data_IF_584989604228
#
_entry.id   IF_584989604228
#
_cell.length_a   1.000
_cell.length_b   1.000
_cell.length_c   1.000
_cell.angle_alpha   90.00
_cell.angle_beta   90.00
_cell.angle_gamma   90.00
#
_symmetry.space_group_name_H-M   'P 1'
#
loop_
_entity.id
_entity.type
_entity.pdbx_description
1 polymer ?
#
# COMPACT_ATOMS: atom_id res chain seq x y z
N UNK A 1 -7.40 -29.47 -4.60
CA UNK A 1 -7.97 -28.25 -5.42
C UNK A 1 -8.58 -27.83 -4.15
N UNK A 2 -8.24 -26.18 -3.90
CA UNK A 2 -8.64 -25.23 -2.79
C UNK A 2 -9.87 -24.58 -2.82
N UNK A 3 -10.98 -24.10 -2.32
CA UNK A 3 -12.03 -23.50 -2.40
C UNK A 3 -11.73 -21.95 -2.98
N UNK A 4 -10.58 -21.57 -1.61
CA UNK A 4 -9.69 -19.71 -2.05
C UNK A 4 -8.64 -20.53 -1.71
N UNK A 5 -7.71 -19.43 -2.55
CA UNK A 5 -6.72 -19.47 -2.73
C UNK A 5 -6.11 -17.55 -2.42
N UNK A 6 -5.42 -17.43 -1.54
CA UNK A 6 -5.17 -16.08 -1.31
C UNK A 6 -3.70 -15.54 -1.70
N UNK A 7 -3.66 -14.56 -2.73
CA UNK A 7 -2.95 -14.09 -2.90
C UNK A 7 -2.11 -13.19 -1.83
N UNK A 8 -1.01 -12.96 -0.98
CA UNK A 8 -0.56 -11.66 -0.30
C UNK A 8 -0.87 -11.91 0.66
N UNK A 9 -0.18 -11.74 2.34
CA UNK A 9 -0.05 -12.11 3.31
C UNK A 9 -0.17 -10.81 4.19
N UNK A 10 -0.43 -9.60 3.41
CA UNK A 10 -0.72 -8.10 4.25
C UNK A 10 -1.71 -8.21 4.75
N UNK A 11 -2.37 -6.97 5.97
CA UNK A 11 -3.57 -7.16 6.23
C UNK A 11 -4.77 -7.59 5.42
N UNK A 12 -4.72 -7.29 3.95
CA UNK A 12 -6.10 -7.86 3.39
C UNK A 12 -6.00 -9.15 3.57
N UNK A 13 -5.02 -9.80 3.26
CA UNK A 13 -4.55 -11.01 2.86
C UNK A 13 -5.06 -12.27 4.06
N UNK A 14 -4.44 -11.67 5.18
CA UNK A 14 -4.42 -12.27 6.48
C UNK A 14 -6.07 -12.04 6.68
N UNK A 15 -6.92 -10.80 6.82
CA UNK A 15 -7.95 -10.79 7.16
C UNK A 15 -9.20 -11.95 6.25
N UNK A 16 -8.51 -12.14 5.02
CA UNK A 16 -9.55 -12.86 4.14
C UNK A 16 -9.04 -14.46 4.86
N UNK A 17 -7.87 -14.78 5.01
CA UNK A 17 -7.73 -16.06 5.38
C UNK A 17 -8.53 -16.09 7.34
N UNK A 18 -8.55 -15.35 7.69
CA UNK A 18 -9.27 -15.67 9.44
C UNK A 18 -10.77 -15.89 8.87
N UNK A 19 -10.92 -15.13 7.62
CA UNK A 19 -12.68 -15.00 7.47
C UNK A 19 -12.71 -16.61 6.61
N UNK A 20 -11.99 -16.84 5.89
CA UNK A 20 -12.13 -18.20 4.90
C UNK A 20 -11.99 -19.46 6.44
N UNK A 21 -11.18 -19.04 6.96
CA UNK A 21 -11.14 -20.46 8.25
C UNK A 21 -12.66 -20.44 8.93
N UNK A 22 -12.89 -19.28 9.57
CA UNK A 22 -14.11 -18.95 10.18
C UNK A 22 -15.17 -19.87 9.30
N UNK A 23 -15.42 -19.74 7.93
CA UNK A 23 -16.68 -20.16 6.85
C UNK A 23 -15.91 -21.54 6.53
N UNK A 24 -15.19 -22.28 7.35
CA UNK A 24 -14.61 -23.23 7.20
C UNK A 24 -14.21 -23.76 5.71
N UNK A 25 -14.15 -22.76 4.99
CA UNK A 25 -13.62 -22.89 3.72
C UNK A 25 -12.10 -23.85 3.88
N UNK A 26 -11.87 -24.80 2.54
CA UNK A 26 -10.60 -25.27 2.48
C UNK A 26 -9.32 -24.07 1.32
N UNK A 27 -8.55 -23.29 2.22
CA UNK A 27 -7.76 -22.42 1.85
C UNK A 27 -6.41 -22.27 2.09
N UNK A 28 -5.79 -21.28 1.24
CA UNK A 28 -4.31 -21.29 1.42
C UNK A 28 -3.94 -19.74 1.12
N UNK A 29 -2.84 -19.17 2.14
CA UNK A 29 -2.41 -18.22 1.32
C UNK A 29 -1.03 -18.57 0.92
N UNK A 30 -0.47 -17.62 -0.07
CA UNK A 30 0.50 -17.98 -0.75
C UNK A 30 1.29 -16.55 -0.70
N UNK A 31 2.38 -16.32 -0.14
CA UNK A 31 3.11 -15.56 0.12
C UNK A 31 4.78 -15.47 -0.60
N UNK A 32 5.21 -14.49 -1.10
CA UNK A 32 6.63 -14.38 -1.93
C UNK A 32 7.75 -13.87 -0.83
N UNK A 33 7.05 -13.70 0.42
CA UNK A 33 8.81 -13.62 1.59
C UNK A 33 8.07 -14.20 2.54
N UNK A 34 9.33 -14.71 2.87
CA UNK A 34 9.48 -15.99 4.63
C UNK A 34 8.85 -15.05 4.87
N UNK A 35 7.62 -15.13 6.18
CA UNK A 35 6.93 -14.35 6.91
C UNK A 35 6.54 -12.87 6.53
N UNK A 36 6.29 -12.65 5.47
CA UNK A 36 5.42 -11.47 4.95
C UNK A 36 4.73 -11.32 5.72
N UNK A 37 4.52 -9.65 5.66
CA UNK A 37 2.97 -8.99 6.54
C UNK A 37 2.64 -7.50 5.62
N UNK A 38 3.47 -7.67 4.77
CA UNK A 38 3.08 -6.33 3.42
C UNK A 38 3.31 -5.32 4.26
N UNK A 39 2.98 -4.51 3.54
CA UNK A 39 3.97 -2.93 3.63
C UNK A 39 3.54 -2.68 5.03
N UNK A 40 2.90 -2.97 6.10
CA UNK A 40 2.84 -2.53 7.61
C UNK A 40 4.10 -2.72 8.23
N UNK A 41 4.80 -3.71 8.00
CA UNK A 41 6.05 -3.83 8.58
C UNK A 41 7.08 -3.02 8.46
N UNK A 42 7.02 -1.85 7.09
CA UNK A 42 7.79 -1.18 7.00
C UNK A 42 7.69 0.25 8.08
N UNK A 43 6.65 0.46 8.80
CA UNK A 43 5.73 1.20 9.90
C UNK A 43 6.48 1.02 10.98
N UNK A 44 6.91 2.69 11.48
CA UNK A 44 7.73 2.47 13.08
C UNK A 44 6.75 2.33 14.01
N UNK A 45 5.33 3.19 13.81
CA UNK A 45 4.28 3.33 14.78
C UNK A 45 3.63 2.91 13.92
N UNK A 46 2.09 2.38 14.41
CA UNK A 46 0.61 2.29 13.99
C UNK A 46 -0.23 3.25 15.15
N UNK A 47 -0.64 4.53 15.08
CA UNK A 47 -1.43 5.20 16.11
C UNK A 47 -2.88 4.93 15.52
N UNK A 48 -2.91 4.47 14.39
CA UNK A 48 -4.60 4.83 13.48
C UNK A 48 -5.36 3.32 13.38
N UNK A 49 -4.71 2.39 14.09
CA UNK A 49 -5.58 1.27 14.04
C UNK A 49 -6.61 0.87 15.29
N UNK A 50 -7.46 0.75 15.83
CA UNK A 50 -8.29 0.90 16.72
C UNK A 50 -8.12 -0.40 17.17
N UNK A 51 -8.16 -0.31 18.56
CA UNK A 51 -7.57 -1.51 19.97
C UNK A 51 -6.24 -1.74 19.99
N UNK A 52 -4.79 -1.66 18.92
CA UNK A 52 -3.53 -1.55 19.37
C UNK A 52 -2.72 0.06 18.87
N UNK A 53 -2.92 0.71 19.69
CA UNK A 53 -2.49 2.02 19.61
C UNK A 53 -1.08 1.88 19.75
N UNK A 54 -0.34 2.41 19.27
CA UNK A 54 1.07 2.29 19.27
C UNK A 54 2.28 1.42 19.07
N UNK A 55 1.58 0.39 18.50
CA UNK A 55 2.67 -0.87 17.81
C UNK A 55 3.02 -0.36 16.75
N UNK A 56 3.90 -0.75 16.78
CA UNK A 56 5.14 -0.92 15.39
C UNK A 56 4.36 -1.76 14.40
N UNK A 57 4.65 -1.44 12.98
CA UNK A 57 3.61 -2.13 12.30
C UNK A 57 4.11 -3.17 12.06
N UNK A 58 5.45 -3.64 12.54
CA UNK A 58 6.11 -5.07 12.43
C UNK A 58 5.47 -5.81 13.46
N UNK A 59 5.29 -5.38 14.31
CA UNK A 59 4.78 -6.45 15.82
C UNK A 59 3.10 -6.33 15.60
N UNK A 60 2.37 -5.29 14.88
CA UNK A 60 1.14 -5.46 14.69
C UNK A 60 0.88 -6.17 13.57
N UNK A 61 1.51 -6.22 12.58
CA UNK A 61 1.27 -7.42 11.28
C UNK A 61 1.93 -8.90 12.04
N UNK A 62 2.59 -9.11 12.78
CA UNK A 62 2.95 -10.35 13.27
C UNK A 62 1.77 -10.58 14.17
N UNK A 63 1.06 -10.07 14.51
CA UNK A 63 -0.22 -10.32 15.52
C UNK A 63 -1.82 -10.64 15.03
N UNK A 64 -1.59 -10.00 13.53
CA UNK A 64 -2.65 -10.93 12.09
C UNK A 64 -1.91 -11.64 11.79
N UNK A 65 -0.74 -12.53 11.64
CA UNK A 65 -0.12 -13.37 11.18
C UNK A 65 -0.60 -14.69 12.22
N UNK A 66 -0.33 -14.06 13.62
CA UNK A 66 -0.33 -15.08 15.04
C UNK A 66 -1.81 -15.25 14.47
N UNK A 67 -2.69 -14.43 14.60
CA UNK A 67 -4.23 -14.57 14.68
C UNK A 67 -4.67 -15.28 13.42
N UNK A 68 -4.16 -16.14 12.53
CA UNK A 68 -4.45 -16.14 10.99
C UNK A 68 -4.27 -17.88 11.49
N UNK A 69 -2.93 -18.19 12.06
CA UNK A 69 -2.53 -19.08 12.37
C UNK A 69 -3.23 -20.01 13.19
N UNK A 70 -3.39 -19.59 14.72
CA UNK A 70 -4.32 -19.75 15.53
C UNK A 70 -5.16 -20.60 14.92
N UNK A 71 -6.14 -19.81 13.66
CA UNK A 71 -7.38 -20.78 13.32
C UNK A 71 -6.82 -21.81 12.00
N UNK A 72 -5.67 -21.90 11.97
CA UNK A 72 -5.86 -23.00 10.94
C UNK A 72 -4.91 -22.72 9.86
N UNK A 73 -4.69 -21.42 9.70
CA UNK A 73 -4.55 -20.74 7.95
C UNK A 73 -2.88 -21.30 8.28
N UNK A 74 -3.12 -22.27 6.79
CA UNK A 74 -1.87 -22.62 5.78
C UNK A 74 -1.20 -21.38 5.02
N UNK A 75 0.33 -21.43 5.23
CA UNK A 75 0.78 -20.87 4.29
C UNK A 75 1.89 -21.23 3.08
N UNK A 76 2.10 -20.97 2.26
CA UNK A 76 2.89 -21.37 1.32
C UNK A 76 3.77 -20.39 0.61
N UNK A 77 5.15 -20.39 0.80
CA UNK A 77 6.34 -19.41 0.65
C UNK A 77 6.39 -19.99 -1.14
N UNK A 78 6.36 -18.78 -1.74
CA UNK A 78 6.34 -18.79 -3.15
C UNK A 78 5.88 -17.76 -3.79
N UNK A 79 6.45 -16.95 -5.15
CA UNK A 79 5.69 -16.31 -6.03
C UNK A 79 4.85 -16.97 -7.25
N UNK A 80 3.67 -16.29 -7.19
CA UNK A 80 2.93 -17.39 -8.42
C UNK A 80 3.30 -16.16 -9.27
N UNK A 81 3.49 -16.95 -10.38
CA UNK A 81 3.71 -16.23 -11.76
C UNK A 81 2.84 -15.97 -13.26
N UNK A 82 2.07 -16.82 -13.19
CA UNK A 82 0.97 -17.04 -13.96
C UNK A 82 -0.02 -17.66 -13.37
N UNK A 83 -1.66 -16.88 -13.43
CA UNK A 83 -2.82 -17.64 -13.28
C UNK A 83 -3.96 -17.95 -14.69
N UNK A 84 -4.39 -19.26 -14.69
CA UNK A 84 -4.49 -19.88 -15.98
C UNK A 84 -6.17 -20.20 -15.67
N UNK A 85 -7.00 -19.68 -16.41
CA UNK A 85 -8.61 -20.01 -15.87
C UNK A 85 -8.76 -21.87 -16.93
N UNK A 86 -9.06 -22.54 -16.49
CA UNK A 86 -9.63 -23.76 -16.74
C UNK A 86 -11.38 -23.89 -16.64
N UNK A 87 -12.08 -24.89 -16.85
CA UNK A 87 -13.44 -24.68 -17.35
C UNK A 87 -13.83 -24.26 -15.50
N UNK A 88 -14.08 -24.60 -14.60
CA UNK A 88 -14.71 -24.18 -13.52
C UNK A 88 -13.94 -23.91 -12.50
N UNK A 89 -12.20 -23.85 -12.88
CA UNK A 89 -11.39 -23.65 -11.58
C UNK A 89 -10.09 -22.55 -12.26
N UNK A 90 -9.21 -22.63 -11.60
CA UNK A 90 -8.03 -21.90 -11.93
C UNK A 90 -6.76 -22.74 -11.61
N UNK A 91 -6.00 -22.39 -11.95
CA UNK A 91 -4.66 -23.15 -11.91
C UNK A 91 -3.69 -22.23 -11.63
N UNK A 92 -2.54 -22.05 -10.41
CA UNK A 92 -1.48 -21.26 -10.30
C UNK A 92 -0.34 -21.39 -10.39
N UNK A 93 0.47 -21.13 -11.26
CA UNK A 93 2.08 -21.57 -11.29
C UNK A 93 2.72 -20.84 -10.57
N UNK A 94 3.31 -21.41 -9.87
CA UNK A 94 4.15 -20.85 -8.92
C UNK A 94 6.09 -20.92 -9.40
N UNK A 95 7.19 -20.08 -8.98
CA UNK A 95 8.29 -19.50 -9.45
C UNK A 95 8.93 -20.65 -8.99
N UNK A 96 8.79 -22.20 -8.15
CA UNK A 96 9.58 -23.14 -7.86
C UNK A 96 8.95 -24.40 -8.79
N UNK A 97 7.90 -23.46 -10.04
CA UNK A 97 7.46 -24.72 -10.87
C UNK A 97 5.76 -25.28 -10.07
N UNK A 98 6.02 -25.78 -8.78
CA UNK A 98 4.42 -26.56 -8.18
C UNK A 98 3.36 -25.70 -8.75
N UNK A 99 2.41 -26.40 -9.47
CA UNK A 99 0.91 -25.85 -9.78
C UNK A 99 -0.25 -26.25 -8.12
N UNK A 100 -0.66 -25.04 -8.14
CA UNK A 100 -2.00 -24.63 -7.05
C UNK A 100 -3.34 -25.00 -8.04
N UNK A 101 -4.54 -25.68 -7.20
CA UNK A 101 -5.87 -25.26 -8.45
C UNK A 101 -6.62 -24.96 -7.31
N UNK A 102 -7.38 -24.36 -8.14
CA UNK A 102 -8.71 -23.52 -6.79
C UNK A 102 -9.55 -23.15 -7.71
N UNK A 103 -10.91 -23.02 -7.22
CA UNK A 103 -12.25 -22.75 -7.76
C UNK A 103 -11.62 -20.92 -7.57
N UNK A 104 -11.66 -20.17 -6.41
CA UNK A 104 -11.50 -18.98 -6.43
C UNK A 104 -10.50 -18.30 -5.87
N UNK A 105 -10.07 -17.27 -6.20
CA UNK A 105 -8.89 -16.16 -6.08
C UNK A 105 -8.97 -15.11 -5.56
N UNK A 106 -8.60 -14.60 -4.30
CA UNK A 106 -8.32 -13.41 -3.55
C UNK A 106 -6.76 -12.58 -4.04
N UNK A 107 -6.78 -12.18 -4.73
CA UNK A 107 -5.97 -11.21 -4.99
C UNK A 107 -5.59 -9.83 -4.05
N UNK A 108 -4.73 -10.22 -3.05
CA UNK A 108 -4.85 -9.22 -1.66
C UNK A 108 -3.03 -8.73 -1.67
N UNK A 109 -2.11 -8.77 -3.10
CA UNK A 109 -1.03 -8.39 -2.85
C UNK A 109 -0.73 -6.49 -3.29
N UNK A 110 -1.63 -5.93 -3.10
CA UNK A 110 -1.40 -4.64 -2.11
C UNK A 110 -0.74 -3.82 -3.20
N UNK A 111 0.23 -2.87 -2.99
CA UNK A 111 0.54 -1.38 -4.04
C UNK A 111 2.50 -1.75 -3.93
N UNK A 112 3.38 -0.86 -4.37
CA UNK A 112 4.37 -0.93 -4.39
C UNK A 112 4.76 0.83 -4.15
N UNK A 113 5.41 1.19 -3.28
CA UNK A 113 5.16 2.60 -3.55
C UNK A 113 6.50 2.68 -4.25
N UNK A 114 6.57 3.88 -5.38
CA UNK A 114 7.76 4.65 -5.98
C UNK A 114 8.72 5.22 -5.13
N UNK A 115 9.79 4.82 -5.71
CA UNK A 115 11.35 5.44 -4.55
C UNK A 115 11.32 7.06 -5.33
N UNK A 116 11.88 7.62 -5.03
CA UNK A 116 13.41 8.48 -5.76
C UNK A 116 13.95 7.80 -6.10
N UNK A 117 14.86 7.49 -5.64
CA UNK A 117 15.74 6.20 -6.60
C UNK A 117 17.29 7.06 -5.92
N UNK A 118 17.14 8.10 -4.67
CA UNK A 118 18.17 9.20 -4.20
C UNK A 118 19.08 8.47 -3.14
N UNK A 119 20.38 9.16 -3.23
CA UNK A 119 21.03 8.89 -1.68
C UNK A 119 20.76 9.08 -0.32
N UNK A 120 20.49 8.32 -0.11
CA UNK A 120 19.90 8.43 1.79
C UNK A 120 18.33 8.08 1.98
N UNK A 121 18.16 8.57 0.59
CA UNK A 121 16.45 7.05 0.74
C UNK A 121 16.07 6.04 1.50
N UNK A 122 17.18 5.11 1.10
CA UNK A 122 16.94 3.93 1.87
C UNK A 122 17.21 4.30 3.35
N UNK A 123 18.27 4.48 3.45
CA UNK A 123 18.98 4.63 4.93
C UNK A 123 18.18 5.39 5.69
N UNK A 124 17.59 5.97 5.27
CA UNK A 124 16.47 7.30 6.46
C UNK A 124 15.29 6.33 6.58
N UNK A 125 14.50 5.44 5.55
CA UNK A 125 13.18 4.97 5.30
C UNK A 125 12.66 4.93 7.04
N UNK A 126 11.96 5.01 7.40
CA UNK A 126 11.59 4.80 9.00
C UNK A 126 12.02 5.50 9.97
N UNK A 127 13.34 6.45 9.53
CA UNK A 127 13.94 7.19 10.31
C UNK A 127 14.41 8.79 9.74
N UNK A 128 12.74 9.45 9.44
CA UNK A 128 12.38 10.65 8.48
C UNK A 128 12.44 10.37 7.44
N UNK A 129 12.30 9.37 6.87
CA UNK A 129 12.03 9.24 5.24
C UNK A 129 10.55 8.73 5.62
N UNK A 130 9.21 8.97 4.89
CA UNK A 130 8.28 8.36 4.70
C UNK A 130 7.18 8.35 3.77
N UNK A 131 6.38 7.45 3.86
CA UNK A 131 5.60 7.59 2.38
C UNK A 131 4.08 7.71 2.48
N UNK A 132 3.64 8.28 3.99
CA UNK A 132 2.54 7.95 4.59
C UNK A 132 2.07 9.55 5.28
N UNK A 133 1.66 10.38 4.60
CA UNK A 133 1.55 11.89 5.69
C UNK A 133 0.64 11.60 6.66
N UNK A 134 -0.46 10.78 6.15
CA UNK A 134 -1.72 10.78 7.17
C UNK A 134 -1.01 9.58 8.46
N UNK A 135 -0.60 8.43 8.34
CA UNK A 135 0.31 7.36 9.41
C UNK A 135 1.66 8.12 9.68
N UNK A 136 2.27 9.01 9.33
CA UNK A 136 3.39 9.52 10.35
C UNK A 136 3.57 11.33 10.82
N UNK A 137 2.78 11.91 9.45
CA UNK A 137 2.40 13.45 10.32
C UNK A 137 2.09 13.79 11.45
N UNK A 138 1.90 13.08 12.58
CA UNK A 138 1.82 14.02 14.01
C UNK A 138 3.07 13.21 14.55
N UNK A 139 3.73 12.76 14.16
CA UNK A 139 5.34 12.96 14.68
C UNK A 139 5.45 13.78 13.90
N UNK A 140 5.73 14.93 13.49
CA UNK A 140 6.19 15.99 12.62
C UNK A 140 5.62 17.16 13.55
N UNK A 141 5.01 17.43 14.57
CA UNK A 141 4.62 18.64 15.09
C UNK A 141 5.54 19.71 15.40
N UNK A 142 5.05 20.70 15.22
CA UNK A 142 6.07 21.97 14.97
C UNK A 142 7.66 21.71 14.29
N UNK A 143 7.24 20.63 13.67
CA UNK A 143 8.77 20.55 12.49
C UNK A 143 8.90 20.85 11.39
N UNK A 144 9.58 21.53 10.53
CA UNK A 144 10.04 21.90 9.55
C UNK A 144 9.97 20.22 8.43
N UNK A 145 9.07 20.04 7.53
CA UNK A 145 8.75 19.20 6.61
C UNK A 145 8.97 19.11 5.08
N UNK A 146 9.67 17.89 3.81
CA UNK A 146 9.44 18.84 2.51
C UNK A 146 8.34 17.03 2.11
N UNK A 147 7.57 17.52 1.29
CA UNK A 147 6.95 16.59 0.36
C UNK A 147 7.25 16.88 -0.70
N UNK A 148 7.67 15.74 -1.29
CA UNK A 148 8.07 15.24 -3.10
C UNK A 148 7.29 14.95 -3.48
N UNK A 149 6.48 15.46 -4.64
CA UNK A 149 5.87 15.28 -5.67
C UNK A 149 4.58 16.33 -6.15
N UNK A 150 3.73 15.69 -7.03
CA UNK A 150 2.94 17.16 -7.84
C UNK A 150 1.91 16.59 -8.43
N UNK A 151 1.23 15.30 -7.73
CA UNK A 151 0.09 14.84 -7.72
C UNK A 151 -1.00 15.29 -6.67
N UNK A 152 -2.20 14.58 -6.51
CA UNK A 152 -2.97 15.16 -5.88
C UNK A 152 -2.34 14.37 -4.51
N UNK A 153 -2.06 13.19 -4.25
CA UNK A 153 -1.54 12.87 -3.05
C UNK A 153 -0.30 13.58 -2.49
N UNK A 154 0.49 14.06 -3.24
CA UNK A 154 1.36 14.73 -3.03
C UNK A 154 0.70 16.19 -2.56
N UNK A 155 -0.10 17.27 -3.37
CA UNK A 155 -1.26 18.30 -2.48
C UNK A 155 -1.70 18.14 -1.60
N UNK A 156 -2.73 17.06 -1.21
CA UNK A 156 -2.91 16.37 0.17
C UNK A 156 -2.21 16.33 1.46
N UNK A 157 -0.99 15.35 1.05
CA UNK A 157 -0.50 15.40 2.28
C UNK A 157 0.23 16.41 2.61
N UNK A 158 0.85 17.95 1.69
CA UNK A 158 1.38 19.38 1.76
C UNK A 158 0.28 19.93 2.51
N UNK A 159 -1.21 19.70 2.32
CA UNK A 159 -2.33 20.62 3.19
C UNK A 159 -2.34 19.62 4.29
N UNK A 160 -2.51 18.37 4.37
CA UNK A 160 -2.47 18.10 5.72
C UNK A 160 -1.70 18.18 7.06
N UNK A 161 0.09 18.17 6.48
CA UNK A 161 1.15 18.88 7.17
C UNK A 161 0.95 19.61 7.64
N UNK A 162 0.65 20.72 6.56
CA UNK A 162 0.77 22.38 6.70
C UNK A 162 -0.08 22.92 8.23
N UNK A 163 -0.62 21.88 9.06
CA UNK A 163 -2.16 22.11 9.82
C UNK A 163 -1.11 21.70 11.00
N UNK A 164 0.06 20.64 10.86
CA UNK A 164 0.72 19.60 11.97
C UNK A 164 1.88 20.63 12.36
N UNK A 165 3.11 20.95 11.20
CA UNK A 165 4.20 20.78 10.91
C UNK A 165 4.36 22.28 10.85
N UNK A 166 5.58 23.11 11.39
CA UNK A 166 6.14 23.92 11.68
C UNK A 166 6.15 24.78 10.10
N UNK A 167 6.30 23.62 9.20
CA UNK A 167 6.66 25.03 7.52
C UNK A 167 6.96 23.07 6.71
N UNK A 168 6.16 23.51 5.75
CA UNK A 168 5.89 22.39 4.68
C UNK A 168 6.52 23.24 3.19
N UNK A 169 8.17 22.02 2.87
CA UNK A 169 8.76 22.31 1.61
C UNK A 169 7.80 21.28 0.52
N UNK A 170 7.07 22.08 -0.56
CA UNK A 170 6.42 21.07 -1.50
C UNK A 170 7.98 20.90 -2.59
N UNK A 171 8.15 20.31 -2.86
CA UNK A 171 9.49 19.90 -4.20
C UNK A 171 9.04 19.04 -5.09
N UNK A 172 8.93 19.55 -6.27
CA UNK A 172 8.12 19.88 -7.52
C UNK A 172 9.08 19.39 -8.58
N UNK A 173 9.69 18.60 -9.89
CA UNK A 173 10.78 18.73 -10.49
C UNK A 173 9.83 19.69 -11.92
N UNK A 174 8.68 19.95 -11.88
CA UNK A 174 8.06 21.19 -12.80
C UNK A 174 8.10 21.77 -12.27
N UNK A 175 7.50 23.35 -13.30
CA UNK A 175 6.68 24.52 -12.95
C UNK A 175 5.46 24.51 -12.30
N UNK A 176 4.39 23.64 -12.59
CA UNK A 176 3.21 23.07 -12.59
C UNK A 176 3.11 21.57 -11.98
N UNK A 177 1.81 21.95 -10.98
CA UNK A 177 1.13 20.59 -10.47
C UNK A 177 0.40 20.11 -11.51
N UNK A 178 0.58 18.90 -11.20
CA UNK A 178 -0.82 17.80 -12.22
C UNK A 178 -1.32 17.21 -11.49
N UNK A 179 -2.13 17.53 -10.02
CA UNK A 179 -3.09 17.46 -9.38
C UNK A 179 -3.70 18.27 -9.57
N UNK A 180 -5.09 18.35 -9.01
CA UNK A 180 -6.48 19.44 -9.28
C UNK A 180 -5.98 20.76 -8.72
N UNK A 181 -6.44 21.35 -9.76
CA UNK A 181 -6.53 22.62 -9.62
C UNK A 181 -6.69 23.40 -8.46
N UNK A 182 -8.00 22.45 -7.70
CA UNK A 182 -8.67 23.16 -6.40
C UNK A 182 -7.76 22.75 -5.56
N UNK A 183 -7.16 21.72 -5.56
CA UNK A 183 -6.22 21.51 -4.26
C UNK A 183 -4.43 22.31 -4.66
N UNK A 184 -4.36 22.12 -5.90
CA UNK A 184 -3.18 23.35 -6.14
C UNK A 184 -3.02 24.80 -5.41
N UNK A 185 -4.53 25.44 -6.30
CA UNK A 185 -4.69 26.51 -5.28
C UNK A 185 -4.87 26.82 -4.35
N UNK A 186 -5.08 25.91 -3.03
CA UNK A 186 -5.46 25.50 -1.40
C UNK A 186 -3.85 26.02 -1.12
N UNK A 187 -3.24 24.58 -1.62
CA UNK A 187 -1.49 24.47 -1.63
C UNK A 187 -0.94 27.12 -2.35
N UNK A 188 -0.90 27.10 -2.49
CA UNK A 188 -0.48 27.97 -3.12
C UNK A 188 -0.83 29.17 -2.00
N UNK A 189 -2.12 29.00 -1.74
CA UNK A 189 -2.43 30.13 -0.62
C UNK A 189 -2.32 29.73 0.77
N UNK A 190 -1.82 28.36 1.50
CA UNK A 190 -1.46 28.03 2.27
C UNK A 190 0.05 28.50 3.10
N UNK A 191 0.21 29.74 3.62
CA UNK A 191 1.44 30.21 4.15
C UNK A 191 2.17 29.85 4.72
N UNK A 192 2.00 28.70 5.56
CA UNK A 192 3.32 28.00 5.78
C UNK A 192 3.98 27.16 4.96
N UNK A 193 3.73 26.37 3.62
CA UNK A 193 3.81 25.61 2.45
C UNK A 193 4.77 26.32 1.65
N UNK A 194 6.08 26.65 1.49
CA UNK A 194 7.25 27.00 0.79
C UNK A 194 7.23 26.21 -0.41
N UNK A 195 6.80 26.31 -1.87
CA UNK A 195 6.72 25.64 -3.31
C UNK A 195 8.28 25.72 -4.17
N UNK A 196 8.34 24.68 -3.70
CA UNK A 196 10.43 24.47 -4.62
C UNK A 196 10.15 24.01 -5.59
N UNK A 197 9.31 24.28 -6.72
CA UNK A 197 9.18 24.38 -8.34
C UNK A 197 10.50 23.74 -8.75
N UNK A 198 10.28 23.22 -9.81
CA UNK A 198 11.30 22.97 -11.33
C UNK A 198 12.84 22.61 -10.28
N UNK A 199 12.28 21.77 -9.51
CA UNK A 199 13.26 21.31 -8.55
C UNK A 199 13.27 19.56 -8.27
N UNK A 200 14.36 18.98 -8.24
CA UNK A 200 15.17 17.51 -8.66
C UNK A 200 15.46 17.43 -7.10
N UNK A 201 15.00 16.38 -6.18
CA UNK A 201 15.37 16.05 -4.85
C UNK A 201 16.31 15.24 -5.84
N UNK A 202 18.13 15.47 -5.10
CA UNK A 202 19.09 15.16 -5.19
C UNK A 202 20.01 14.10 -4.05
N UNK A 203 19.72 14.34 -3.02
CA UNK A 203 20.17 13.37 -1.94
C UNK A 203 19.19 13.78 -0.49
N UNK A 204 19.11 13.29 0.52
CA UNK A 204 18.85 13.09 2.19
C UNK A 204 20.00 12.86 2.97
N UNK A 205 19.95 13.84 3.79
CA UNK A 205 21.09 13.82 4.15
C UNK A 205 20.77 13.98 5.60
N UNK A 206 21.18 13.27 6.85
CA UNK A 206 20.90 13.37 8.18
C UNK A 206 22.43 12.25 8.85
N UNK A 207 22.89 12.00 10.25
CA UNK A 207 23.85 11.44 11.09
C UNK A 207 22.48 10.02 11.71
N UNK A 208 21.38 10.30 12.09
CA UNK A 208 20.66 8.94 13.12
C UNK A 208 19.11 9.42 12.20
N UNK A 209 19.26 10.10 12.20
CA UNK A 209 17.75 10.81 11.27
C UNK A 209 17.51 11.59 10.00
N UNK A 210 16.98 12.16 9.39
CA UNK A 210 16.98 13.31 8.39
C UNK A 210 17.25 14.97 9.29
N UNK A 211 18.46 15.11 8.39
CA UNK A 211 18.22 16.81 9.28
C UNK A 211 18.36 17.85 7.75
N UNK A 212 18.17 16.93 6.76
CA UNK A 212 17.97 18.19 5.43
C UNK A 212 17.68 16.98 4.40
N UNK A 213 17.04 17.92 3.24
CA UNK A 213 17.44 17.16 1.47
C UNK A 213 18.07 18.38 0.81
N UNK A 214 18.64 18.07 -0.05
CA UNK A 214 19.47 18.59 -0.83
C UNK A 214 18.04 18.48 -2.61
N UNK A 215 18.56 19.74 -3.04
CA UNK A 215 17.49 19.65 -4.64
C UNK A 215 18.47 20.60 -5.14
N UNK A 216 18.11 19.95 -6.66
CA UNK A 216 18.85 20.73 -7.84
C UNK A 216 18.10 21.83 -8.55
N UNK A 217 18.36 22.85 -8.80
CA UNK A 217 17.06 23.72 -9.65
C UNK A 217 18.70 24.20 -10.62
N UNK A 218 18.53 24.24 -11.90
CA UNK A 218 19.05 25.08 -12.73
C UNK A 218 20.75 24.52 -12.43
N UNK A 219 20.44 23.33 -12.34
CA UNK A 219 22.16 22.84 -12.55
C UNK A 219 23.13 23.50 -10.98
N UNK A 220 22.32 24.10 -9.25
CA UNK A 220 22.76 24.70 -8.58
C UNK A 220 22.08 23.46 -7.55
N UNK A 221 22.62 23.47 -6.46
CA UNK A 221 22.01 22.64 -5.33
C UNK A 221 21.67 23.59 -4.13
N UNK A 222 20.67 23.60 -3.45
CA UNK A 222 20.03 24.25 -2.35
C UNK A 222 19.74 22.66 -1.14
N UNK A 223 20.03 23.29 -0.57
CA UNK A 223 19.83 22.84 0.71
C UNK A 223 18.80 23.04 2.13
N UNK A 224 17.89 22.20 2.44
CA UNK A 224 16.30 22.60 2.67
C UNK A 224 16.38 21.61 4.17
N UNK A 225 16.75 22.28 4.96
CA UNK A 225 16.79 21.81 6.75
C UNK A 225 15.37 21.15 6.99
N UNK A 226 15.15 20.06 7.34
CA UNK A 226 13.84 18.84 7.27
C UNK A 226 14.34 18.44 8.30
N UNK A 227 13.34 17.58 9.47
CA UNK A 227 13.20 16.66 10.04
C UNK A 227 12.37 15.99 9.38
N UNK A 228 12.30 15.60 8.17
CA UNK A 228 10.80 14.34 7.56
C UNK A 228 10.92 14.83 6.19
N UNK A 229 10.67 14.26 5.40
CA UNK A 229 10.33 13.42 4.11
C UNK A 229 9.57 12.94 3.16
N UNK A 230 8.49 13.48 3.36
CA UNK A 230 7.31 12.30 3.09
C UNK A 230 7.27 12.60 1.40
N UNK A 231 7.54 11.00 0.94
CA UNK A 231 7.32 11.12 -0.61
C UNK A 231 6.41 10.55 -1.23
N UNK A 232 5.88 11.57 -1.78
CA UNK A 232 4.56 11.21 -2.36
C UNK A 232 4.72 11.22 -3.89
N UNK A 233 4.97 10.53 -4.45
CA UNK A 233 5.27 10.22 -6.29
C UNK A 233 4.77 9.04 -7.06
N UNK A 234 3.90 8.60 -5.72
CA UNK A 234 2.82 7.45 -7.00
C UNK A 234 3.22 6.38 -5.70
N UNK A 235 2.20 5.17 -5.75
CA UNK A 235 2.85 4.16 -6.02
C UNK A 235 2.01 3.36 -7.31
N UNK A 236 2.24 1.73 -7.12
CA UNK A 236 2.11 1.12 -8.41
C UNK A 236 1.41 -0.24 -7.98
N UNK A 237 -0.15 -0.42 -7.86
CA UNK A 237 -0.57 -1.38 -7.94
C UNK A 237 -0.19 -3.30 -8.12
N UNK A 238 -0.21 -3.85 -7.28
CA UNK A 238 0.83 -5.10 -7.64
C UNK A 238 -0.22 -6.35 -8.30
N UNK A 239 -0.75 -5.53 -9.37
CA UNK A 239 -1.98 -5.98 -10.34
C UNK A 239 -1.88 -7.39 -11.30
N UNK A 240 -0.37 -7.10 -12.05
CA UNK A 240 0.19 -7.44 -12.99
C UNK A 240 -0.35 -9.23 -13.59
N UNK A 241 -0.79 -9.97 -12.30
CA UNK A 241 -1.25 -10.97 -12.21
C UNK A 241 -2.36 -11.30 -13.34
N UNK A 242 -3.37 -9.96 -12.96
CA UNK A 242 -4.28 -10.08 -13.38
C UNK A 242 -5.10 -9.20 -14.56
N UNK A 243 -4.26 -8.75 -15.03
CA UNK A 243 -4.22 -7.52 -16.14
C UNK A 243 -4.59 -8.03 -17.63
N UNK A 244 -4.45 -9.33 -17.51
CA UNK A 244 -5.22 -9.96 -19.15
C UNK A 244 -6.95 -10.53 -18.56
N UNK A 245 -6.80 -10.78 -17.42
CA UNK A 245 -8.26 -11.44 -16.58
C UNK A 245 -8.89 -10.63 -16.26
N UNK A 246 -9.02 -9.17 -15.78
CA UNK A 246 -10.04 -8.62 -15.06
C UNK A 246 -10.12 -7.09 -15.37
N UNK A 247 -10.81 -6.00 -14.95
CA UNK A 247 -10.41 -4.56 -15.60
C UNK A 247 -10.02 -4.05 -14.92
N UNK A 248 -9.11 -3.05 -15.42
CA UNK A 248 -7.95 -1.92 -14.57
C UNK A 248 -8.19 -1.00 -14.93
N UNK A 249 -8.21 0.10 -14.14
CA UNK A 249 -8.03 1.77 -14.33
C UNK A 249 -6.72 1.81 -13.09
N UNK A 250 -5.79 2.89 -14.32
CA UNK A 250 -4.36 2.81 -14.15
C UNK A 250 -3.90 2.14 -12.97
N UNK A 251 -4.15 1.03 -13.80
CA UNK A 251 -3.41 -0.30 -12.88
C UNK A 251 -4.14 -0.81 -11.86
N UNK A 252 -4.73 -0.11 -10.79
CA UNK A 252 -5.80 -0.88 -9.96
C UNK A 252 -7.05 -1.47 -10.48
N UNK A 253 -7.09 -2.96 -9.69
CA UNK A 253 -8.02 -3.72 -10.22
C UNK A 253 -9.63 -3.41 -9.79
N UNK A 254 -10.54 -2.77 -11.08
CA UNK A 254 -11.71 -2.14 -10.56
C UNK A 254 -12.85 -3.09 -9.77
N UNK A 255 -12.76 -2.89 -8.86
CA UNK A 255 -13.93 -3.30 -7.58
C UNK A 255 -14.41 -2.71 -6.51
N UNK A 256 -15.47 -2.96 -6.27
CA UNK A 256 -16.16 -1.87 -4.76
C UNK A 256 -15.57 -2.76 -3.49
N UNK A 257 -16.64 -2.30 -2.72
CA UNK A 257 -15.96 -2.71 -1.27
C UNK A 257 -16.14 -4.41 -0.82
N UNK A 258 -16.79 -5.26 -1.82
CA UNK A 258 -17.24 -6.40 -2.14
C UNK A 258 -16.39 -7.18 -2.22
N UNK A 259 -14.97 -5.87 -3.20
CA UNK A 259 -13.62 -7.14 -3.62
C UNK A 259 -13.81 -8.08 -4.73
N UNK A 260 -15.58 -7.79 -5.26
CA UNK A 260 -15.94 -8.83 -6.81
C UNK A 260 -15.30 -7.77 -7.87
N UNK A 261 -14.36 -8.25 -8.75
CA UNK A 261 -14.16 -7.93 -10.31
C UNK A 261 -15.02 -8.29 -11.25
N UNK A 262 -14.71 -8.11 -12.71
CA UNK A 262 -15.36 -8.28 -13.77
C UNK A 262 -15.20 -9.75 -14.46
N UNK A 263 -13.99 -10.88 -13.67
CA UNK A 263 -14.27 -12.19 -13.93
C UNK A 263 -14.72 -12.87 -12.91
N UNK A 264 -15.52 -13.80 -13.39
CA UNK A 264 -16.12 -15.22 -12.18
C UNK A 264 -15.32 -15.36 -11.34
N UNK A 265 -14.95 -15.87 -10.17
CA UNK A 265 -14.78 -16.75 -9.05
C UNK A 265 -13.06 -15.78 -9.11
N UNK A 266 -12.61 -14.69 -9.41
CA UNK A 266 -11.90 -13.65 -8.73
C UNK A 266 -11.84 -12.55 -8.12
N UNK A 267 -11.47 -12.67 -7.02
CA UNK A 267 -11.80 -11.35 -5.62
C UNK A 267 -10.51 -10.72 -5.53
N UNK A 268 -10.81 -9.54 -4.94
CA UNK A 268 -9.52 -8.52 -4.85
C UNK A 268 -9.99 -7.91 -3.56
N UNK A 269 -8.75 -7.97 -2.59
CA UNK A 269 -8.67 -7.10 -1.26
C UNK A 269 -7.17 -6.26 -0.83
N UNK A 270 -7.78 -4.95 -0.48
CA UNK A 270 -6.26 -4.20 -0.05
C UNK A 270 -6.29 -3.24 -1.21
N UNK A 271 -5.21 -2.73 -1.02
CA UNK A 271 -5.01 -1.90 -2.32
C UNK A 271 -4.48 -1.87 -3.48
N UNK A 272 -4.42 -2.99 -3.59
CA UNK A 272 -4.33 -3.21 -5.24
C UNK A 272 -5.69 -2.82 -5.75
N UNK A 273 -6.89 -2.64 -5.32
CA UNK A 273 -7.85 -2.67 -5.78
C UNK A 273 -8.00 -0.89 -6.23
N UNK A 274 -9.11 -0.17 -6.86
CA UNK A 274 -9.61 0.93 -6.96
C UNK A 274 -10.49 1.60 -5.30
N UNK A 275 -9.89 2.50 -4.59
CA UNK A 275 -10.22 2.81 -3.72
C UNK A 275 -9.59 4.69 -3.26
N UNK A 276 -10.51 4.74 -2.31
CA UNK A 276 -10.04 6.61 -1.88
C UNK A 276 -8.95 6.30 -1.13
N UNK A 277 -9.43 5.84 0.42
CA UNK A 277 -8.34 5.42 1.39
C UNK A 277 -7.71 3.96 1.21
N UNK A 278 -6.50 3.74 1.63
CA UNK A 278 -5.57 3.02 1.90
C UNK A 278 -4.81 3.28 3.30
N UNK A 279 -5.56 2.13 4.10
CA UNK A 279 -5.37 2.13 5.24
C UNK A 279 -5.02 1.01 5.70
N UNK A 280 -4.28 0.06 6.93
CA UNK A 280 -4.48 -1.36 7.48
C UNK A 280 -6.67 -1.75 7.69
N UNK A 281 -7.21 -1.05 8.62
CA UNK A 281 -8.10 -1.04 8.46
C UNK A 281 -9.33 -1.16 7.69
N UNK A 282 -8.58 -0.68 5.98
CA UNK A 282 -9.25 -0.56 5.18
C UNK A 282 -9.29 -1.79 4.39
N UNK A 283 -8.03 -2.15 4.62
CA UNK A 283 -7.24 -3.11 4.12
C UNK A 283 -8.17 -4.77 4.54
N UNK A 284 -8.06 -4.49 6.42
CA UNK A 284 -8.75 -5.57 7.16
C UNK A 284 -9.81 -5.98 6.39
N UNK A 285 -11.10 -4.55 6.41
CA UNK A 285 -12.23 -4.97 5.80
C UNK A 285 -12.38 -5.70 4.52
N UNK A 286 -11.79 -4.84 3.66
CA UNK A 286 -11.92 -5.34 2.12
C UNK A 286 -11.33 -7.26 1.86
N UNK A 287 -10.64 -7.80 3.18
CA UNK A 287 -10.27 -9.06 3.13
C UNK A 287 -11.62 -9.98 3.48
N UNK A 288 -12.10 -9.58 4.43
CA UNK A 288 -13.55 -10.08 5.41
C UNK A 288 -14.60 -10.03 4.30
N UNK A 289 -15.04 -8.86 3.42
CA UNK A 289 -15.78 -8.56 2.39
C UNK A 289 -15.95 -9.77 1.17
N UNK A 290 -14.54 -9.86 0.61
CA UNK A 290 -14.14 -10.83 -0.44
C UNK A 290 -14.04 -12.34 0.10
N UNK A 291 -13.86 -12.28 0.95
CA UNK A 291 -14.44 -14.17 1.26
C UNK A 291 -15.68 -14.39 1.40
N UNK A 292 -16.71 -13.40 2.07
CA UNK A 292 -18.42 -13.31 1.67
C UNK A 292 -18.55 -13.54 0.51
N UNK A 293 -18.20 -12.77 -0.37
CA UNK A 293 -18.12 -12.44 -2.09
C UNK A 293 -18.00 -13.99 -2.57
N UNK A 294 -16.51 -14.75 -2.38
CA UNK A 294 -16.14 -15.31 -2.41
C UNK A 294 -16.93 -16.97 -2.36
N UNK A 295 -17.79 -17.22 -0.48
CA UNK A 295 -18.36 -18.17 -0.47
C UNK A 295 -19.93 -17.83 -1.41
N UNK A 296 -20.42 -16.86 -1.39
CA UNK A 296 -21.62 -16.71 -2.04
C UNK A 296 -21.47 -17.30 -3.42
N UNK A 297 -20.25 -16.96 -3.88
CA UNK A 297 -20.12 -17.55 -5.54
C UNK A 297 -20.12 -18.72 -5.44
N UNK A 298 -19.29 -19.64 -4.71
CA UNK A 298 -19.03 -20.73 -4.31
C UNK A 298 -20.33 -21.82 -4.02
N UNK A 299 -21.13 -20.77 -3.32
CA UNK A 299 -22.65 -21.63 -3.29
C UNK A 299 -23.63 -21.83 -4.29
N UNK A 300 -23.28 -20.38 -5.03
CA UNK A 300 -24.16 -20.49 -6.47
C UNK A 300 -23.85 -21.51 -7.37
N UNK A 301 -22.56 -22.12 -7.68
CA UNK A 301 -21.65 -22.98 -8.81
C UNK A 301 -21.54 -24.48 -8.53
N UNK A 302 -22.07 -24.36 -6.67
CA UNK A 302 -21.64 -26.38 -6.66
C UNK A 302 -22.77 -26.74 -6.55
N UNK A 303 -23.76 -26.39 -7.23
CA UNK A 303 -25.26 -26.87 -7.13
C UNK A 303 -25.58 -27.61 -8.91
#
# INVERSE_FOLDING_TARGET
MYDIVIIGSGPAGLSASVYAKREMLNSIVIEKEFMGTGQIAESDRVDNYIGLYGESGYDLGEKFRDHAIKLGTEFVEGKVESILKQDNHYNLKLSNGENIETKTIILATGTSRRKLGIKGEKEFTGKGVTYCAICDGAFYKDLPVAVVGGGDTALQDALLLSKIASKVYLIHRRDEFRGNKILSEKVRNTENIELVLSSTPKEIVGEKQVEKIIVTKDNSDREIIVSGVFVAVGSVPNSDLLKELVRLDNGYVVASEDGVTSADGIFVAGDVRTKKLRQVVTAVSDGANAVMSAEDYLLKNNS
#
